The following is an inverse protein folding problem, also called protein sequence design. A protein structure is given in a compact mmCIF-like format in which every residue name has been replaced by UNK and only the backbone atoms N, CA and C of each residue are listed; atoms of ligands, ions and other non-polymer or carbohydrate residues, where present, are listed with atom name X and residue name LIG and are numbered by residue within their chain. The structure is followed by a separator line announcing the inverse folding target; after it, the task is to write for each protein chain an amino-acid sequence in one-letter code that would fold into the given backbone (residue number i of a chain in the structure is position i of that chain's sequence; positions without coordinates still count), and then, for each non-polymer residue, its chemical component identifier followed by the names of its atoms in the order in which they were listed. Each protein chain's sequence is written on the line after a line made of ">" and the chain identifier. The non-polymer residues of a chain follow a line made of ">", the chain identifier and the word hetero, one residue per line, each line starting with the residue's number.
data_IF_465812189923
#
_entry.id   IF_465812189923
#
_cell.length_a   1.000
_cell.length_b   1.000
_cell.length_c   1.000
_cell.angle_alpha   90.00
_cell.angle_beta   90.00
_cell.angle_gamma   90.00
#
_symmetry.space_group_name_H-M   'P 1'
#
loop_
_entity.id
_entity.type
_entity.pdbx_description
1 polymer ?
#
# COMPACT_ATOMS: atom_id res chain seq x y z
N UNK A 1 -6.42 -15.67 16.60
CA UNK A 1 -6.16 -14.34 16.74
C UNK A 1 -8.25 -13.56 16.15
N UNK A 2 -8.58 -13.07 16.81
CA UNK A 2 -9.92 -11.83 16.44
C UNK A 2 -9.63 -10.72 16.12
N UNK A 3 -8.90 -9.96 15.69
CA UNK A 3 -8.54 -8.71 15.66
C UNK A 3 -9.42 -7.89 13.87
N UNK A 4 -9.41 -6.71 14.08
CA UNK A 4 -10.56 -6.44 12.86
C UNK A 4 -9.18 -6.56 11.55
N UNK A 5 -7.91 -6.58 11.63
CA UNK A 5 -7.19 -6.95 10.59
C UNK A 5 -7.39 -8.36 9.75
N UNK A 6 -6.82 -9.10 10.85
CA UNK A 6 -6.98 -10.61 10.30
C UNK A 6 -8.68 -11.18 10.21
N UNK A 7 -9.70 -10.34 10.53
CA UNK A 7 -10.99 -10.74 9.96
C UNK A 7 -11.69 -10.45 8.69
N UNK A 8 -10.17 -9.07 8.20
CA UNK A 8 -10.76 -8.96 6.72
C UNK A 8 -10.87 -10.08 5.57
N UNK A 9 -12.14 -9.80 4.62
CA UNK A 9 -12.54 -10.26 3.83
C UNK A 9 -13.03 -9.56 2.58
N UNK A 10 -12.93 -10.45 1.12
CA UNK A 10 -13.40 -9.38 -0.05
C UNK A 10 -12.21 -9.53 -0.34
N UNK A 11 -11.99 -9.06 -1.65
CA UNK A 11 -10.71 -8.10 -2.96
C UNK A 11 -9.73 -7.78 -1.87
N UNK A 12 -8.31 -8.33 -1.71
CA UNK A 12 -7.84 -7.71 -0.59
C UNK A 12 -6.83 -6.87 -1.95
N UNK A 13 -6.25 -5.86 -1.25
CA UNK A 13 -5.07 -4.82 -2.45
C UNK A 13 -3.76 -4.52 -1.44
N UNK A 14 -2.81 -4.66 -2.29
CA UNK A 14 -1.75 -4.26 -1.46
C UNK A 14 -1.39 -2.92 -1.85
N UNK A 15 -1.49 -1.42 -1.01
CA UNK A 15 -1.40 -0.27 -1.43
C UNK A 15 0.39 -0.17 -1.42
N UNK A 16 0.70 0.35 -2.38
CA UNK A 16 1.79 1.06 -3.15
C UNK A 16 2.58 2.39 -3.15
N UNK A 17 3.03 3.16 -3.42
CA UNK A 17 3.46 4.45 -3.38
C UNK A 17 4.69 4.67 -4.24
N UNK A 18 4.56 5.51 -5.14
CA UNK A 18 6.03 6.26 -6.14
C UNK A 18 6.59 6.88 -4.77
N UNK A 19 8.04 7.29 -5.07
CA UNK A 19 8.88 7.93 -3.97
C UNK A 19 10.22 7.76 -4.72
N UNK A 20 10.96 8.99 -3.93
CA UNK A 20 12.36 9.43 -4.71
C UNK A 20 13.13 8.32 -3.80
N UNK A 21 14.05 7.50 -4.49
CA UNK A 21 14.59 6.35 -3.87
C UNK A 21 15.56 5.70 -5.30
N UNK A 22 16.26 4.77 -4.31
CA UNK A 22 17.26 4.25 -5.56
C UNK A 22 16.76 2.39 -6.18
N UNK A 23 16.42 2.45 -7.19
CA UNK A 23 16.54 1.19 -7.82
C UNK A 23 17.00 -0.05 -7.02
N UNK A 24 16.13 -1.21 -6.74
CA UNK A 24 16.96 -2.27 -6.06
C UNK A 24 17.74 -2.85 -7.04
N UNK A 25 17.03 -2.78 -8.69
CA UNK A 25 18.50 -3.22 -9.69
C UNK A 25 19.92 -2.45 -10.05
N UNK A 26 20.32 -1.57 -8.79
CA UNK A 26 20.97 -0.86 -9.74
C UNK A 26 21.14 0.13 -8.32
N UNK A 27 21.24 -0.52 -7.33
CA UNK A 27 22.50 -0.90 -5.63
C UNK A 27 23.85 -0.81 -6.05
N UNK A 28 24.39 -1.45 -7.55
CA UNK A 28 25.62 -0.83 -7.50
C UNK A 28 26.31 0.17 -7.26
N UNK A 29 27.19 0.70 -6.84
CA UNK A 29 28.14 1.21 -6.54
C UNK A 29 28.79 2.06 -8.04
N UNK A 30 28.36 3.24 -8.04
CA UNK A 30 28.57 3.81 -9.44
C UNK A 30 30.09 4.55 -8.70
N UNK A 31 31.27 4.60 -8.75
CA UNK A 31 32.55 5.67 -8.96
C UNK A 31 32.25 6.80 -9.41
N UNK A 32 31.56 7.71 -8.82
CA UNK A 32 31.76 9.26 -8.98
C UNK A 32 32.79 10.10 -9.69
N UNK A 33 33.47 10.32 -11.02
CA UNK A 33 34.51 10.79 -11.46
C UNK A 33 34.46 11.85 -10.65
N UNK A 34 36.05 12.35 -10.89
CA UNK A 34 36.62 13.09 -9.61
C UNK A 34 36.18 13.21 -8.07
N UNK A 35 35.75 11.86 -7.34
CA UNK A 35 35.29 11.92 -5.80
C UNK A 35 36.40 10.17 -5.61
N UNK A 36 37.58 10.48 -5.67
CA UNK A 36 38.12 8.63 -4.79
C UNK A 36 37.32 8.45 -3.84
N UNK A 37 36.96 6.96 -3.88
CA UNK A 37 36.17 6.64 -2.71
C UNK A 37 35.27 6.64 -2.35
N UNK A 38 34.28 7.69 -3.34
CA UNK A 38 32.92 8.04 -3.07
C UNK A 38 32.10 7.42 -4.07
N UNK A 39 31.36 6.49 -3.59
CA UNK A 39 30.27 5.55 -4.58
C UNK A 39 28.92 6.74 -4.25
N UNK A 40 28.51 7.10 -5.80
CA UNK A 40 27.18 7.15 -5.41
C UNK A 40 25.92 5.80 -5.86
N UNK A 41 25.01 6.25 -5.26
CA UNK A 41 23.59 5.22 -5.47
C UNK A 41 22.54 6.47 -6.33
N UNK A 42 22.27 5.61 -7.56
CA UNK A 42 21.65 6.04 -8.66
C UNK A 42 19.85 6.31 -7.47
N UNK A 43 19.14 7.03 -8.14
CA UNK A 43 17.70 7.70 -7.61
C UNK A 43 17.07 7.68 -8.75
N UNK A 44 15.48 7.74 -8.51
CA UNK A 44 14.57 7.39 -9.33
C UNK A 44 13.40 8.30 -8.71
N UNK A 45 12.31 8.84 -9.17
CA UNK A 45 11.41 9.54 -8.89
C UNK A 45 10.41 9.01 -8.53
N UNK A 46 10.32 7.43 -9.56
CA UNK A 46 9.03 6.59 -9.57
C UNK A 46 8.99 5.52 -8.86
N UNK A 47 10.53 5.15 -8.24
CA UNK A 47 10.56 4.12 -7.25
C UNK A 47 9.78 3.20 -6.48
N UNK A 48 9.16 2.63 -6.53
CA UNK A 48 7.87 1.63 -5.91
C UNK A 48 8.47 1.33 -4.26
N UNK A 49 7.43 1.58 -3.42
CA UNK A 49 7.90 1.69 -1.66
C UNK A 49 6.69 1.08 -1.51
N UNK A 50 6.59 0.63 0.03
CA UNK A 50 5.28 0.42 1.07
C UNK A 50 4.92 1.60 0.88
N UNK A 51 3.79 1.92 1.55
CA UNK A 51 3.02 3.11 2.32
C UNK A 51 3.69 3.58 3.59
N UNK A 52 4.03 4.50 3.63
CA UNK A 52 4.80 5.20 4.74
C UNK A 52 3.64 5.73 5.66
N UNK A 53 4.07 5.79 6.70
CA UNK A 53 3.12 6.18 7.94
C UNK A 53 2.02 7.36 7.52
N UNK A 54 0.75 7.93 7.85
CA UNK A 54 -0.51 8.55 7.25
C UNK A 54 -1.19 8.09 7.53
N UNK A 55 -2.13 8.17 6.39
CA UNK A 55 -3.45 7.72 6.08
C UNK A 55 -4.11 7.42 4.96
N UNK A 56 -5.06 6.28 5.20
CA UNK A 56 -5.88 5.94 3.63
C UNK A 56 -7.24 6.27 3.78
N UNK A 57 -7.71 7.24 2.45
CA UNK A 57 -9.14 6.96 2.81
C UNK A 57 -9.70 6.27 1.27
N UNK A 58 -10.72 5.74 1.39
CA UNK A 58 -11.31 4.45 0.24
C UNK A 58 -13.34 5.39 0.63
N UNK A 59 -13.22 5.79 -0.89
CA UNK A 59 -14.71 6.19 -0.85
C UNK A 59 -14.89 5.25 -1.43
N UNK A 60 -16.41 4.08 -1.23
CA UNK A 60 -17.30 3.28 -2.00
C UNK A 60 -18.48 3.57 -2.54
N UNK A 61 -18.45 3.46 -3.34
CA UNK A 61 -19.39 3.83 -4.61
C UNK A 61 -20.01 5.10 -4.00
N UNK A 62 -19.56 6.17 -3.94
CA UNK A 62 -19.33 7.77 -4.09
C UNK A 62 -20.20 7.76 -2.74
N UNK A 63 -20.31 6.47 -1.38
CA UNK A 63 -21.40 6.85 -0.27
C UNK A 63 -20.84 6.27 0.74
N UNK A 64 -19.97 5.59 1.38
CA UNK A 64 -19.45 5.13 2.39
C UNK A 64 -18.09 5.46 2.32
N UNK A 65 -17.02 6.11 3.74
CA UNK A 65 -15.26 6.09 3.72
C UNK A 65 -15.47 4.75 4.49
N UNK A 66 -14.15 3.95 4.04
CA UNK A 66 -13.70 3.40 4.65
C UNK A 66 -11.84 4.29 4.82
N UNK A 67 -11.44 4.11 6.10
CA UNK A 67 -10.26 4.68 6.35
C UNK A 67 -9.23 3.93 7.52
N UNK A 68 -8.15 4.05 6.85
CA UNK A 68 -6.64 2.92 7.88
C UNK A 68 -5.95 4.37 7.82
N UNK A 69 -5.47 4.29 9.43
CA UNK A 69 -4.41 4.43 9.59
C UNK A 69 -3.14 3.65 8.98
N UNK A 70 -1.87 4.37 8.84
CA UNK A 70 -0.52 3.31 8.21
C UNK A 70 0.32 3.37 9.64
N UNK A 71 0.67 2.07 9.86
CA UNK A 71 2.49 2.11 11.25
C UNK A 71 3.28 2.74 10.21
N UNK A 72 4.40 2.70 11.01
CA UNK A 72 5.79 3.11 10.20
C UNK A 72 6.08 1.81 9.60
N UNK A 73 5.89 0.57 9.67
CA UNK A 73 5.92 -0.58 8.96
C UNK A 73 5.38 -1.20 7.54
N UNK A 74 4.05 0.35 7.21
CA UNK A 74 2.95 -0.14 6.29
C UNK A 74 2.02 -0.60 6.60
N UNK A 75 1.80 -1.24 8.51
CA UNK A 75 0.60 -2.29 7.98
C UNK A 75 -0.83 -0.88 8.14
N UNK A 76 -1.85 -1.66 7.83
CA UNK A 76 -2.96 -0.67 7.92
C UNK A 76 -4.11 -1.26 9.12
N UNK A 77 -4.79 -0.32 9.99
CA UNK A 77 -5.26 -0.08 11.22
C UNK A 77 -6.34 0.61 10.56
N UNK A 78 -7.71 -0.01 10.33
CA UNK A 78 -8.90 0.61 9.97
C UNK A 78 -9.68 1.39 11.40
N UNK A 79 -9.81 2.13 11.17
CA UNK A 79 -10.96 3.34 11.82
C UNK A 79 -12.01 4.18 11.25
N UNK A 80 -13.09 4.56 11.84
CA UNK A 80 -13.93 5.16 11.47
C UNK A 80 -13.62 6.48 10.79
N UNK A 81 -13.78 6.67 9.81
CA UNK A 81 -13.12 8.02 8.81
C UNK A 81 -13.64 9.06 9.67
N UNK A 82 -14.36 9.45 9.40
CA UNK A 82 -15.52 11.11 10.96
C UNK A 82 -14.85 10.81 12.03
N UNK A 83 -13.70 9.69 12.64
CA UNK A 83 -12.91 9.67 13.79
C UNK A 83 -11.59 9.50 14.00
N UNK A 84 -10.63 10.34 13.09
CA UNK A 84 -9.41 9.74 12.86
C UNK A 84 -8.93 9.44 14.27
N UNK A 85 -8.12 8.73 14.05
CA UNK A 85 -6.65 8.98 14.89
C UNK A 85 -5.97 9.94 15.21
N UNK A 86 -5.53 10.82 16.08
CA UNK A 86 -4.80 12.32 16.11
C UNK A 86 -3.61 11.66 16.45
N UNK A 87 -3.19 10.40 17.00
CA UNK A 87 -1.93 10.04 16.93
C UNK A 87 -0.90 9.24 15.31
N UNK A 88 0.23 9.57 14.94
CA UNK A 88 0.58 8.87 14.36
C UNK A 88 0.47 7.09 14.36
N UNK A 89 0.06 6.29 13.57
CA UNK A 89 0.04 4.89 13.67
C UNK A 89 0.96 4.07 14.78
N UNK A 90 1.15 3.35 15.68
CA UNK A 90 1.64 2.62 16.57
C UNK A 90 2.43 1.48 15.37
N UNK A 91 3.92 0.68 15.85
CA UNK A 91 4.13 -0.48 15.25
C UNK A 91 2.88 -1.48 15.50
N UNK A 92 2.87 -2.46 15.17
CA UNK A 92 2.31 -4.22 15.37
C UNK A 92 3.18 -4.35 16.88
N UNK A 93 2.11 -4.89 17.37
CA UNK A 93 2.78 -6.29 18.60
C UNK A 93 3.72 -7.05 17.93
N UNK A 94 4.74 -7.26 19.20
CA UNK A 94 5.73 -8.18 18.67
C UNK A 94 4.74 -9.57 18.44
N UNK A 95 4.20 -10.17 19.40
CA UNK A 95 3.31 -11.10 19.06
C UNK A 95 2.60 -11.01 17.66
N UNK A 96 2.04 -10.02 17.41
CA UNK A 96 1.51 -10.22 15.90
C UNK A 96 2.92 -9.92 14.61
N UNK A 97 3.37 -9.45 14.98
CA UNK A 97 4.86 -10.01 14.03
C UNK A 97 5.78 -11.47 14.06
N UNK A 98 5.63 -11.79 15.15
CA UNK A 98 6.19 -13.01 14.90
C UNK A 98 4.91 -14.40 14.03
N UNK A 99 3.62 -13.87 14.41
CA UNK A 99 2.88 -14.67 13.77
C UNK A 99 2.03 -14.22 12.17
N UNK A 100 3.53 -13.45 11.45
CA UNK A 100 3.41 -12.89 10.13
C UNK A 100 2.32 -12.21 10.25
N UNK A 101 1.55 -11.45 11.27
CA UNK A 101 -0.31 -10.86 11.18
C UNK A 101 0.51 -9.48 10.50
N UNK A 102 1.75 -8.77 10.35
CA UNK A 102 1.91 -7.96 9.17
C UNK A 102 1.39 -7.63 8.07
N UNK A 103 1.82 -9.00 7.24
CA UNK A 103 1.51 -9.36 6.18
C UNK A 103 0.14 -9.23 5.76
N UNK A 104 -0.82 -9.86 6.55
CA UNK A 104 -2.38 -9.71 6.64
C UNK A 104 -2.80 -8.67 6.62
N UNK A 105 -2.06 -7.60 7.71
CA UNK A 105 -2.50 -6.33 7.84
C UNK A 105 -2.13 -4.86 7.18
N UNK A 106 -0.98 -5.20 5.63
CA UNK A 106 -0.62 -4.42 4.86
C UNK A 106 -1.81 -4.30 3.46
N UNK A 107 -3.25 -5.09 3.70
CA UNK A 107 -3.78 -5.02 2.99
C UNK A 107 -5.11 -4.64 3.39
N UNK A 108 -5.68 -3.38 2.35
CA UNK A 108 -6.93 -3.17 2.68
C UNK A 108 -8.02 -4.15 1.92
N UNK A 109 -8.81 -4.53 2.43
CA UNK A 109 -10.27 -5.27 1.81
C UNK A 109 -11.39 -4.78 1.58
N UNK A 110 -12.10 -4.61 0.05
CA UNK A 110 -13.21 -4.41 0.02
C UNK A 110 -14.35 -5.80 -0.34
N UNK A 111 -15.42 -5.84 -0.07
CA UNK A 111 -16.33 -6.36 -0.09
C UNK A 111 -17.15 -5.81 -1.24
N UNK A 112 -16.67 -6.58 -2.88
CA UNK A 112 -16.90 -6.52 -4.07
C UNK A 112 -18.57 -7.38 -4.36
N UNK A 113 -19.34 -7.84 -3.38
CA UNK A 113 -20.64 -8.56 -3.25
C UNK A 113 -21.42 -7.22 -2.95
N UNK A 114 -20.86 -6.02 -2.20
CA UNK A 114 -21.67 -4.99 -1.68
C UNK A 114 -21.71 -3.53 -2.11
N UNK A 115 -19.91 -3.75 -3.34
CA UNK A 115 -19.76 -2.31 -3.67
C UNK A 115 -18.74 -2.23 -5.09
N UNK A 116 -19.59 -1.63 -5.86
CA UNK A 116 -18.62 -1.50 -7.56
C UNK A 116 -17.61 -1.12 -7.91
N UNK A 117 -17.28 0.46 -7.16
CA UNK A 117 -16.06 1.53 -7.44
C UNK A 117 -15.59 1.53 -5.85
N UNK A 118 -14.10 2.37 -5.93
CA UNK A 118 -13.68 2.55 -5.04
C UNK A 118 -12.69 3.89 -5.58
N UNK A 119 -12.54 5.11 -4.66
CA UNK A 119 -11.85 6.00 -4.78
C UNK A 119 -10.21 5.99 -3.89
N UNK A 120 -9.46 5.66 -3.76
CA UNK A 120 -8.55 5.53 -2.55
C UNK A 120 -7.04 6.59 -2.64
N UNK A 121 -7.24 7.30 -1.86
CA UNK A 121 -6.40 8.22 -1.57
C UNK A 121 -5.07 7.92 -0.03
N UNK A 122 -4.05 8.46 -0.47
CA UNK A 122 -3.10 8.70 0.61
C UNK A 122 -3.59 9.83 1.09
N UNK A 123 -3.05 10.26 2.32
CA UNK A 123 -2.78 11.44 3.02
C UNK A 123 -1.72 11.55 4.47
N UNK A 124 -0.99 12.57 4.45
CA UNK A 124 -0.19 12.64 5.76
C UNK A 124 -0.76 12.81 6.66
N UNK A 125 -1.59 13.71 6.60
CA UNK A 125 -2.38 13.94 8.07
C UNK A 125 -4.03 13.90 7.73
N UNK A 126 -4.45 13.42 9.18
CA UNK A 126 -6.07 13.15 9.28
C UNK A 126 -6.41 14.06 8.42
N UNK A 127 -7.91 13.88 7.29
CA UNK A 127 -8.99 14.44 6.86
C UNK A 127 -9.73 14.71 8.38
N UNK A 128 -10.19 15.97 8.22
CA UNK A 128 -11.34 16.44 9.02
C UNK A 128 -12.76 16.71 8.42
N UNK A 129 -13.64 15.82 8.70
CA UNK A 129 -15.14 15.18 8.26
C UNK A 129 -15.15 16.44 7.05
N UNK A 130 -15.15 18.07 7.12
CA UNK A 130 -15.39 19.16 5.92
C UNK A 130 -14.47 18.52 4.73
N UNK A 131 -13.25 18.07 4.84
CA UNK A 131 -12.29 17.40 3.50
C UNK A 131 -12.94 16.41 2.87
N UNK A 132 -13.47 15.45 3.77
CA UNK A 132 -14.10 14.23 3.00
C UNK A 132 -15.23 14.56 3.11
N UNK A 133 -15.85 15.58 3.28
CA UNK A 133 -17.41 15.66 2.73
C UNK A 133 -17.40 16.32 1.10
N UNK A 134 -15.70 17.51 1.15
CA UNK A 134 -15.77 18.10 0.29
C UNK A 134 -15.35 17.01 -1.14
N UNK A 135 -14.35 15.86 -0.85
CA UNK A 135 -14.02 15.16 -1.78
C UNK A 135 -14.75 14.61 -2.28
N UNK A 136 -16.25 14.10 -1.19
CA UNK A 136 -17.46 12.98 -2.08
C UNK A 136 -18.05 13.91 -2.74
N UNK A 137 -18.46 15.09 -2.72
CA UNK A 137 -19.21 16.17 -3.40
C UNK A 137 -18.21 16.01 -4.67
N UNK A 138 -16.96 16.46 -4.74
CA UNK A 138 -15.91 16.29 -5.74
C UNK A 138 -15.89 15.24 -6.89
N UNK A 139 -15.95 14.25 -6.12
CA UNK A 139 -15.74 12.84 -7.10
C UNK A 139 -17.61 12.62 -7.53
N UNK A 140 -18.53 12.57 -7.11
CA UNK A 140 -19.64 12.89 -7.52
C UNK A 140 -19.88 13.59 -8.44
N UNK A 141 -19.37 14.57 -9.01
CA UNK A 141 -19.29 15.86 -9.80
C UNK A 141 -18.70 16.08 -10.69
N UNK A 142 -17.89 15.27 -10.60
CA UNK A 142 -16.32 14.51 -11.74
C UNK A 142 -15.17 15.74 -11.55
N UNK A 143 -15.19 16.41 -10.21
CA UNK A 143 -14.45 17.42 -10.46
C UNK A 143 -12.96 17.17 -10.68
N UNK A 144 -12.10 17.54 -11.68
CA UNK A 144 -10.92 16.91 -11.88
C UNK A 144 -9.84 17.30 -10.87
N UNK A 145 -9.43 18.62 -10.37
CA UNK A 145 -8.61 18.96 -9.30
C UNK A 145 -8.26 18.58 -8.44
N UNK A 146 -9.33 18.12 -7.58
CA UNK A 146 -9.59 17.80 -6.55
C UNK A 146 -9.52 15.53 -6.69
N UNK A 147 -9.80 15.74 -7.82
CA UNK A 147 -9.89 14.06 -8.00
C UNK A 147 -9.09 13.44 -8.31
N UNK A 148 -7.98 13.97 -8.92
CA UNK A 148 -6.29 13.94 -9.36
C UNK A 148 -5.92 13.42 -8.28
N UNK A 149 -6.28 13.42 -6.54
CA UNK A 149 -5.63 13.15 -5.67
C UNK A 149 -6.03 11.64 -5.48
N UNK A 150 -7.08 10.77 -5.89
CA UNK A 150 -7.47 9.56 -5.94
C UNK A 150 -7.18 8.20 -6.72
N UNK A 151 -6.90 7.34 -6.90
CA UNK A 151 -7.04 6.22 -7.90
C UNK A 151 -8.43 5.73 -7.59
N UNK A 152 -9.19 6.23 -8.43
CA UNK A 152 -9.91 5.26 -8.82
C UNK A 152 -10.19 4.03 -9.49
N UNK A 153 -10.90 2.61 -8.97
CA UNK A 153 -10.68 1.72 -9.68
C UNK A 153 -12.33 1.22 -9.56
N UNK A 154 -12.22 0.54 -10.70
CA UNK A 154 -13.83 -0.72 -10.81
C UNK A 154 -13.13 -1.85 -9.85
N UNK A 155 -13.97 -2.50 -9.05
CA UNK A 155 -13.78 -3.29 -8.10
C UNK A 155 -14.00 -4.69 -9.12
N UNK A 156 -14.90 -4.80 -9.79
CA UNK A 156 -14.91 -5.88 -11.37
C UNK A 156 -13.43 -5.78 -12.09
N UNK A 157 -13.29 -5.09 -12.75
CA UNK A 157 -11.85 -5.14 -12.91
C UNK A 157 -10.59 -5.32 -11.83
N UNK A 158 -10.72 -4.85 -11.15
CA UNK A 158 -9.79 -5.06 -10.28
C UNK A 158 -9.19 -6.38 -9.74
N UNK A 159 -10.65 -7.33 -9.66
CA UNK A 159 -10.85 -8.99 -9.49
C UNK A 159 -10.58 -9.99 -10.21
N UNK A 160 -11.08 -9.11 -11.62
CA UNK A 160 -11.05 -9.99 -12.32
C UNK A 160 -9.75 -9.86 -13.41
N UNK A 161 -9.24 -9.09 -13.34
CA UNK A 161 -8.24 -8.53 -14.36
C UNK A 161 -7.21 -7.30 -13.26
N UNK A 162 -6.54 -8.01 -12.22
CA UNK A 162 -5.77 -7.11 -11.38
C UNK A 162 -4.62 -6.22 -12.37
N UNK A 163 -4.39 -7.20 -13.41
CA UNK A 163 -2.93 -6.80 -14.01
C UNK A 163 -3.53 -5.32 -15.35
N UNK A 164 -4.86 -4.93 -15.38
CA UNK A 164 -5.03 -4.18 -16.16
C UNK A 164 -4.81 -2.88 -15.39
N UNK A 165 -5.32 -2.75 -13.77
CA UNK A 165 -5.69 -1.62 -13.24
C UNK A 165 -4.36 -1.99 -12.36
N UNK A 166 -3.24 -2.19 -11.91
CA UNK A 166 -2.08 -2.72 -11.10
C UNK A 166 -1.23 -3.44 -11.48
N UNK A 167 -0.35 -4.52 -10.48
CA UNK A 167 0.32 -5.56 -10.92
C UNK A 167 -0.65 -6.29 -9.91
N UNK A 168 -0.69 -7.99 -10.62
CA UNK A 168 -1.04 -8.66 -10.66
C UNK A 168 -0.14 -9.74 -10.06
N UNK A 169 -0.30 -10.15 -8.30
CA UNK A 169 0.51 -11.17 -7.70
C UNK A 169 -0.02 -12.23 -8.01
N UNK A 170 0.87 -13.40 -8.01
CA UNK A 170 0.58 -14.97 -7.73
C UNK A 170 1.31 -15.12 -6.85
N UNK A 171 1.44 -15.91 -6.57
CA UNK A 171 1.87 -17.29 -5.51
C UNK A 171 3.36 -17.47 -5.56
N UNK A 172 3.29 -17.86 -7.06
CA UNK A 172 4.92 -17.85 -7.90
C UNK A 172 5.49 -16.87 -8.36
N UNK A 173 5.02 -15.80 -8.55
CA UNK A 173 5.52 -14.62 -8.98
C UNK A 173 4.81 -13.12 -8.39
N UNK A 174 5.43 -12.88 -7.46
CA UNK A 174 4.56 -11.49 -6.30
C UNK A 174 4.77 -10.51 -6.91
N UNK A 175 5.69 -10.32 -7.79
CA UNK A 175 6.55 -9.14 -9.03
C UNK A 175 6.34 -7.86 -7.87
N UNK A 176 7.00 -8.37 -6.54
CA UNK A 176 7.23 -7.31 -5.13
C UNK A 176 9.17 -6.66 -5.38
N UNK A 177 9.77 -7.78 -6.56
CA UNK A 177 11.11 -7.08 -6.54
C UNK A 177 11.76 -6.27 -7.00
N UNK A 178 10.40 -5.19 -7.55
CA UNK A 178 10.42 -4.00 -7.46
C UNK A 178 10.10 -3.26 -6.89
N UNK A 179 9.77 -3.30 -5.56
CA UNK A 179 9.29 -2.36 -4.59
C UNK A 179 10.52 -2.74 -3.54
N UNK A 180 11.01 -1.77 -3.02
CA UNK A 180 12.44 -1.06 -2.06
C UNK A 180 12.18 -2.05 -1.03
N UNK A 181 11.15 -2.22 -0.45
CA UNK A 181 11.25 -2.77 1.17
C UNK A 181 11.47 -4.52 0.72
N UNK A 182 10.96 -4.90 -0.20
CA UNK A 182 11.10 -6.82 -0.61
C UNK A 182 12.16 -6.64 -1.42
N UNK A 183 12.89 -5.67 -2.06
CA UNK A 183 13.79 -5.93 -3.21
C UNK A 183 15.37 -5.79 -2.32
N UNK A 184 15.76 -5.15 -0.89
CA UNK A 184 16.87 -4.77 -0.71
C UNK A 184 17.07 -5.34 0.63
N UNK A 185 18.30 -5.69 0.69
CA UNK A 185 18.59 -6.42 2.31
C UNK A 185 18.90 -5.19 2.91
N UNK A 186 18.58 -5.29 4.37
CA UNK A 186 18.81 -4.52 5.64
C UNK A 186 20.44 -3.67 5.94
N UNK A 187 21.33 -4.42 4.55
CA UNK A 187 22.85 -4.30 5.50
C UNK A 187 23.61 -2.76 4.21
N UNK A 188 22.49 -2.08 3.38
CA UNK A 188 23.09 -0.82 2.60
C UNK A 188 22.72 0.78 3.62
N UNK A 189 23.24 1.82 3.72
CA UNK A 189 23.27 2.83 4.04
C UNK A 189 22.08 3.49 3.96
N UNK A 190 20.90 2.97 3.08
CA UNK A 190 20.08 3.74 2.81
C UNK A 190 19.15 4.22 4.29
N UNK A 191 18.91 5.40 4.28
CA UNK A 191 18.03 5.75 5.28
C UNK A 191 17.24 6.58 4.68
N UNK A 192 15.83 6.77 5.19
CA UNK A 192 14.55 7.82 4.14
C UNK A 192 14.28 8.35 5.54
N UNK A 193 14.23 9.95 5.51
CA UNK A 193 13.63 10.73 6.05
C UNK A 193 11.90 10.11 6.40
N UNK A 194 10.97 9.29 5.39
CA UNK A 194 9.70 8.52 5.60
C UNK A 194 10.01 7.18 5.89
N UNK A 195 11.12 6.82 6.73
CA UNK A 195 11.77 5.65 7.46
C UNK A 195 12.02 4.59 6.27
N UNK A 196 12.93 3.64 7.19
CA UNK A 196 12.91 2.43 5.62
C UNK A 196 12.63 1.19 6.45
N UNK A 197 12.10 0.06 5.85
CA UNK A 197 11.70 -1.02 7.13
C UNK A 197 10.94 -2.22 5.82
N UNK A 198 12.98 -2.69 5.79
CA UNK A 198 12.88 -4.06 5.05
C UNK A 198 12.02 -5.12 5.47
N UNK A 199 11.67 -5.44 3.69
CA UNK A 199 10.29 -6.74 4.11
C UNK A 199 10.61 -7.87 3.22
N UNK A 200 11.95 -7.79 2.76
CA UNK A 200 12.86 -9.14 2.29
C UNK A 200 12.28 -10.06 2.79
N UNK A 201 12.75 -10.54 4.53
CA UNK A 201 12.15 -11.51 5.14
C UNK A 201 10.78 -12.18 5.51
N UNK A 202 10.26 -10.93 4.73
CA UNK A 202 8.30 -11.35 4.57
C UNK A 202 7.88 -12.05 3.42
N UNK A 203 8.78 -12.26 2.78
CA UNK A 203 8.79 -12.89 0.78
C UNK A 203 7.64 -14.26 0.92
N UNK A 204 8.46 -15.10 2.16
CA UNK A 204 7.88 -16.70 2.22
C UNK A 204 6.37 -16.36 2.87
N UNK A 205 6.48 -15.64 3.65
CA UNK A 205 4.75 -15.30 4.23
C UNK A 205 4.00 -14.20 3.27
N UNK A 206 4.66 -13.18 2.96
CA UNK A 206 3.60 -12.60 1.69
C UNK A 206 3.34 -13.65 0.28
N UNK A 207 3.93 -14.62 0.49
CA UNK A 207 3.84 -15.97 -0.84
C UNK A 207 2.66 -16.79 -0.63
N UNK A 208 2.51 -17.20 0.93
CA UNK A 208 1.88 -18.25 1.68
C UNK A 208 0.69 -17.21 1.60
N UNK A 209 0.32 -16.51 2.11
CA UNK A 209 -0.45 -15.81 2.35
C UNK A 209 -1.65 -15.20 0.81
N UNK A 210 -0.54 -15.03 -0.01
CA UNK A 210 -0.91 -14.64 -1.45
C UNK A 210 -2.14 -15.95 -1.86
N UNK A 211 -1.00 -17.19 -1.90
CA UNK A 211 -1.74 -18.35 -2.36
C UNK A 211 -3.31 -18.66 -1.77
N UNK A 212 -3.63 -18.42 -0.06
CA UNK A 212 -4.32 -18.68 0.90
C UNK A 212 -5.50 -17.99 0.32
N UNK A 213 -5.40 -16.30 -0.23
CA UNK A 213 -6.12 -15.28 -0.63
C UNK A 213 -6.49 -16.09 -2.34
N UNK A 214 -6.10 -16.36 -3.02
CA UNK A 214 -6.29 -16.48 -3.99
C UNK A 214 -7.37 -17.70 -4.31
N UNK A 215 -7.16 -18.80 -3.41
CA UNK A 215 -8.12 -19.76 -3.26
C UNK A 215 -9.26 -19.39 -2.51
N UNK A 216 -9.35 -18.75 -1.54
CA UNK A 216 -10.46 -18.12 -0.75
C UNK A 216 -11.20 -17.13 -1.11
N UNK A 217 -10.53 -16.52 -1.77
CA UNK A 217 -11.33 -15.21 -2.14
C UNK A 217 -11.70 -15.99 -3.87
N UNK A 218 -10.98 -16.14 -4.35
CA UNK A 218 -11.69 -17.10 -5.87
C UNK A 218 -11.00 -16.03 -6.63
N UNK A 219 -9.42 -15.65 -6.59
CA UNK A 219 -8.85 -15.15 -7.77
C UNK A 219 -8.01 -14.88 -8.46
N UNK A 220 -8.61 -15.83 -9.62
CA UNK A 220 -7.53 -16.88 -10.47
C UNK A 220 -6.59 -16.43 -11.24
N UNK A 221 -6.81 -14.28 -11.59
CA UNK A 221 -5.55 -13.70 -12.21
C UNK A 221 -4.82 -12.86 -11.43
N UNK A 222 -5.03 -13.81 -9.73
CA UNK A 222 -4.07 -12.74 -8.90
C UNK A 222 -4.46 -11.78 -7.65
N UNK A 223 -3.52 -11.46 -6.92
CA UNK A 223 -3.88 -10.08 -6.36
C UNK A 223 -3.73 -8.83 -6.32
N UNK A 224 -4.15 -8.03 -6.57
CA UNK A 224 -4.25 -6.92 -6.99
C UNK A 224 -2.64 -6.28 -5.91
N UNK A 225 -2.04 -5.47 -6.65
CA UNK A 225 -1.17 -4.52 -5.86
C UNK A 225 -1.08 -3.03 -6.86
N UNK A 226 -1.46 -1.64 -6.52
CA UNK A 226 -2.16 -0.56 -6.49
C UNK A 226 -1.62 0.17 -6.33
N UNK A 227 -0.70 1.27 -6.97
CA UNK A 227 0.10 2.35 -6.59
C UNK A 227 -0.88 3.59 -6.55
N UNK A 228 -0.89 4.09 -5.39
CA UNK A 228 -1.62 5.25 -5.03
C UNK A 228 -0.54 6.70 -5.18
N UNK A 229 -1.05 7.79 -5.29
CA UNK A 229 -0.50 9.41 -5.36
C UNK A 229 -0.21 8.93 -3.78
N UNK A 230 1.18 9.60 -3.48
CA UNK A 230 1.76 9.94 -2.64
C UNK A 230 2.23 11.61 -2.46
N UNK A 231 1.27 12.78 -1.82
CA UNK A 231 1.59 14.07 -2.10
C UNK A 231 2.59 14.55 -1.24
#
# INVERSE_FOLDING_TARGET
>A
PRCSACQRIGLPILLLRTAYAPSPKTLSTRNLPNYNGIAGIPMHNEQLRILRQGYVYVLLDQRVWHAYQVTPEGALRQFPAFQPPPQAGKPLSTACRQEHHDVIASFININTLLYSTAWIAFANDPWPKPVLDQYKHAIANNDPELTSRFQALDLKAAREAPGSVGRAMHADRLQLDEVLEYAVPSTGPFTSVHGFYPRLERLAATRTYIAALIQREELADGVLALTVPDP
#
